data_IF_589763565108
#
_entry.id   IF_589763565108
#
_cell.length_a   1.000
_cell.length_b   1.000
_cell.length_c   1.000
_cell.angle_alpha   90.00
_cell.angle_beta   90.00
_cell.angle_gamma   90.00
#
_symmetry.space_group_name_H-M   'P 1'
#
loop_
_entity.id
_entity.type
_entity.pdbx_description
1 polymer ?
#
# COMPACT_ATOMS: atom_id res chain seq x y z
N UNK A 1 -30.41 0.73 -10.85
CA UNK A 1 -30.10 2.16 -10.43
C UNK A 1 -29.10 2.16 -10.55
N UNK A 2 -27.99 2.49 -11.57
CA UNK A 2 -26.55 2.82 -11.42
C UNK A 2 -26.30 3.90 -10.90
N UNK A 3 -25.96 4.18 -9.34
CA UNK A 3 -25.50 5.61 -9.52
C UNK A 3 -23.99 5.69 -9.24
N UNK A 4 -23.15 4.40 -9.24
CA UNK A 4 -21.53 4.15 -8.62
C UNK A 4 -20.87 4.72 -9.56
N UNK A 5 -21.17 5.93 -11.25
CA UNK A 5 -20.31 6.29 -12.23
C UNK A 5 -20.27 7.77 -12.20
N UNK A 6 -21.06 8.77 -12.17
CA UNK A 6 -21.33 9.58 -12.27
C UNK A 6 -20.21 10.95 -11.87
N UNK A 7 -19.36 10.86 -10.26
CA UNK A 7 -18.73 11.93 -9.52
C UNK A 7 -17.47 11.57 -9.31
N UNK A 8 -16.70 10.78 -9.81
CA UNK A 8 -15.41 10.97 -9.76
C UNK A 8 -14.61 12.57 -9.91
N UNK A 9 -14.62 13.19 -8.55
CA UNK A 9 -13.48 14.34 -8.92
C UNK A 9 -12.04 13.79 -9.01
N UNK A 10 -11.55 14.39 -9.96
CA UNK A 10 -9.81 14.49 -9.75
C UNK A 10 -8.90 15.06 -8.76
N UNK A 11 -8.43 13.83 -7.91
CA UNK A 11 -7.20 14.71 -6.84
C UNK A 11 -6.56 15.25 -7.34
N UNK A 12 -5.90 16.19 -7.35
CA UNK A 12 -5.13 16.96 -7.83
C UNK A 12 -3.56 16.84 -7.67
N UNK A 13 -3.43 16.18 -5.91
CA UNK A 13 -1.70 15.51 -5.63
C UNK A 13 -1.88 14.75 -4.47
N UNK A 14 -1.02 13.90 -4.32
CA UNK A 14 -0.83 13.13 -3.22
C UNK A 14 -0.54 13.79 -1.79
N UNK A 15 -1.30 13.33 -1.23
CA UNK A 15 -1.55 13.81 0.32
C UNK A 15 0.12 13.44 1.05
N UNK A 16 0.48 12.27 0.52
CA UNK A 16 1.59 12.20 1.32
C UNK A 16 2.70 12.18 0.04
N UNK A 17 4.43 12.58 0.73
CA UNK A 17 5.24 12.19 0.00
C UNK A 17 6.13 10.53 0.43
N UNK A 18 6.04 9.67 -0.81
CA UNK A 18 7.21 8.64 -1.40
C UNK A 18 8.71 8.76 -0.39
N UNK A 19 8.99 8.40 0.48
CA UNK A 19 10.31 8.64 1.14
C UNK A 19 11.13 7.24 1.26
N UNK A 20 10.76 6.29 1.11
CA UNK A 20 11.68 4.97 1.45
C UNK A 20 10.67 3.68 0.23
N UNK A 21 11.55 3.37 0.34
CA UNK A 21 10.55 2.02 -0.23
C UNK A 21 12.17 0.44 0.16
N UNK A 22 11.34 -0.75 0.58
CA UNK A 22 11.53 -1.64 1.12
C UNK A 22 11.69 -2.84 0.02
N UNK A 23 12.34 -3.21 -0.58
CA UNK A 23 12.29 -4.60 -1.43
C UNK A 23 13.53 -5.87 -0.71
N UNK A 24 12.36 -6.70 -0.05
CA UNK A 24 12.88 -7.73 1.42
C UNK A 24 11.98 -9.06 0.59
N UNK A 25 13.66 -10.25 0.96
CA UNK A 25 13.05 -11.28 0.79
C UNK A 25 13.20 -12.11 2.31
N UNK A 26 12.24 -13.05 2.37
CA UNK A 26 12.68 -13.84 3.93
C UNK A 26 12.05 -15.00 4.09
N UNK A 27 12.27 -16.10 4.88
CA UNK A 27 11.67 -17.38 5.29
C UNK A 27 9.91 -17.24 6.12
N UNK A 28 9.95 -16.03 6.77
CA UNK A 28 8.79 -15.77 7.64
C UNK A 28 8.06 -14.85 6.94
N UNK A 29 7.24 -14.47 7.52
CA UNK A 29 6.50 -13.01 7.36
C UNK A 29 7.31 -12.22 8.33
N UNK A 30 6.91 -11.11 7.24
CA UNK A 30 7.65 -9.82 7.49
C UNK A 30 6.58 -8.67 8.19
N UNK A 31 6.60 -8.42 9.53
CA UNK A 31 5.29 -7.35 10.28
C UNK A 31 6.32 -6.32 10.65
N UNK A 32 5.23 -5.34 10.94
CA UNK A 32 5.60 -3.90 11.42
C UNK A 32 7.00 -3.52 11.43
N UNK A 33 7.07 -3.68 9.92
CA UNK A 33 8.52 -3.13 9.72
C UNK A 33 9.03 -1.61 10.04
N UNK A 34 7.76 -0.83 10.24
CA UNK A 34 8.32 0.83 10.82
C UNK A 34 8.06 0.81 12.06
N UNK A 35 8.01 -0.23 12.63
CA UNK A 35 8.02 -1.02 14.06
C UNK A 35 9.95 -0.99 14.76
N UNK A 36 10.43 -1.60 13.85
CA UNK A 36 11.75 -2.09 14.10
C UNK A 36 12.49 -0.99 14.49
N UNK A 37 13.38 -1.36 15.68
CA UNK A 37 14.92 -0.48 15.98
C UNK A 37 14.92 -0.12 14.84
N UNK A 38 15.72 1.35 14.64
CA UNK A 38 16.41 1.90 13.37
C UNK A 38 15.92 2.41 11.68
N UNK A 39 14.80 1.44 11.68
CA UNK A 39 13.79 2.25 10.77
C UNK A 39 13.60 3.66 10.60
N UNK A 40 13.13 3.90 9.27
CA UNK A 40 13.45 5.32 9.23
C UNK A 40 11.78 6.31 10.37
N UNK A 41 11.07 5.19 10.29
CA UNK A 41 10.20 5.95 11.20
C UNK A 41 10.33 6.01 12.67
N UNK A 42 10.90 4.77 12.97
CA UNK A 42 11.45 5.43 14.36
C UNK A 42 12.10 6.44 14.85
N UNK A 43 13.31 6.49 13.41
CA UNK A 43 14.41 7.96 14.11
C UNK A 43 13.80 9.27 13.79
N UNK A 44 12.26 9.08 13.05
CA UNK A 44 11.84 10.39 12.87
C UNK A 44 10.78 10.43 14.68
N UNK A 45 10.27 9.37 15.14
CA UNK A 45 9.40 9.25 16.21
C UNK A 45 10.46 9.49 17.72
N UNK A 46 11.55 9.74 17.46
CA UNK A 46 12.56 10.01 18.27
C UNK A 46 12.63 11.57 18.78
N UNK A 47 12.17 12.29 16.85
CA UNK A 47 12.56 13.62 17.13
C UNK A 47 10.73 14.21 17.12
N UNK A 48 10.42 15.28 18.15
CA UNK A 48 9.18 15.26 18.57
C UNK A 48 8.41 16.30 17.06
N UNK A 49 8.53 15.89 16.00
CA UNK A 49 7.98 16.57 14.74
C UNK A 49 6.87 16.26 14.55
N UNK A 50 5.78 16.55 13.79
CA UNK A 50 4.88 16.87 13.30
C UNK A 50 3.95 15.72 12.19
N UNK A 51 5.39 14.84 11.94
CA UNK A 51 5.45 13.86 10.55
C UNK A 51 4.74 12.46 11.13
N UNK A 52 3.52 12.08 10.15
CA UNK A 52 2.98 10.96 10.34
C UNK A 52 3.05 9.84 9.34
N UNK A 53 3.48 8.60 9.17
CA UNK A 53 3.72 7.87 7.97
C UNK A 53 3.05 6.81 8.28
N UNK A 54 2.24 6.68 6.97
CA UNK A 54 1.42 5.43 6.37
C UNK A 54 2.23 4.72 6.15
N UNK A 55 2.84 3.35 6.11
CA UNK A 55 3.06 2.33 5.41
C UNK A 55 1.91 1.22 4.94
N UNK A 56 2.77 1.02 3.62
CA UNK A 56 2.00 -0.32 2.88
C UNK A 56 2.89 -1.67 2.50
N UNK A 57 2.65 -1.98 3.16
CA UNK A 57 3.93 -3.72 3.35
C UNK A 57 2.88 -4.57 2.32
N UNK A 58 3.39 -4.92 1.26
CA UNK A 58 2.76 -5.51 0.27
C UNK A 58 3.26 -7.33 0.34
N UNK A 59 2.81 -8.26 1.29
CA UNK A 59 3.32 -9.46 1.38
C UNK A 59 3.15 -10.29 0.17
N UNK A 60 4.34 -11.12 -0.25
CA UNK A 60 4.11 -11.40 -1.69
C UNK A 60 4.47 -13.18 -1.18
N UNK A 61 3.42 -13.96 -1.26
CA UNK A 61 3.45 -15.68 -0.82
C UNK A 61 4.27 -15.79 -1.76
N UNK A 62 5.14 -17.50 -1.82
CA UNK A 62 5.71 -17.66 -2.67
C UNK A 62 7.04 -19.10 -2.07
N UNK A 63 7.49 -19.79 -3.01
CA UNK A 63 8.68 -20.26 -2.87
C UNK A 63 9.69 -19.23 -1.96
N UNK A 64 10.07 -18.37 -2.47
CA UNK A 64 10.48 -17.07 -1.78
C UNK A 64 9.37 -16.13 -1.03
N UNK A 65 9.30 -15.97 -0.10
CA UNK A 65 8.73 -14.65 0.38
C UNK A 65 9.16 -13.25 0.09
N UNK A 66 8.30 -12.33 -0.68
CA UNK A 66 9.02 -10.88 -0.48
C UNK A 66 7.79 -10.29 -0.28
N UNK A 67 8.64 -8.46 0.38
CA UNK A 67 7.91 -7.93 0.39
C UNK A 67 8.34 -6.63 0.37
N UNK A 68 6.96 -6.03 -0.04
CA UNK A 68 7.15 -4.48 -1.03
C UNK A 68 6.94 -3.23 0.35
N UNK A 69 7.66 -3.18 0.84
CA UNK A 69 7.37 -1.78 1.74
C UNK A 69 7.66 -0.43 1.47
N UNK A 70 6.26 0.13 1.65
CA UNK A 70 6.47 1.58 1.17
C UNK A 70 6.30 2.38 2.24
N UNK A 71 7.20 3.52 2.21
CA UNK A 71 6.87 4.40 3.62
C UNK A 71 6.57 6.05 2.88
N UNK A 72 4.93 6.10 3.23
CA UNK A 72 4.75 7.27 2.72
C UNK A 72 4.70 8.58 4.08
N UNK A 73 4.65 9.54 3.70
CA UNK A 73 5.42 10.25 5.15
C UNK A 73 4.49 11.92 4.65
N UNK A 74 3.93 11.89 5.59
CA UNK A 74 2.35 13.15 6.21
C UNK A 74 3.34 13.86 6.10
N UNK A 75 3.46 15.13 5.74
CA UNK A 75 4.33 16.47 6.68
C UNK A 75 3.67 17.18 7.35
N UNK A 76 2.30 17.47 7.31
CA UNK A 76 1.48 18.18 8.49
C UNK A 76 0.84 17.22 9.60
N UNK A 77 1.04 17.76 10.39
CA UNK A 77 -0.22 17.28 11.59
C UNK A 77 -1.66 16.39 11.25
N UNK A 78 -1.57 15.11 11.44
CA UNK A 78 -2.38 13.94 11.60
C UNK A 78 -4.20 14.58 11.21
N UNK A 79 -4.48 15.38 12.53
CA UNK A 79 -5.47 16.11 12.58
C UNK A 79 -5.50 16.85 11.31
N UNK A 80 -4.90 17.87 10.65
CA UNK A 80 -5.28 18.19 9.46
C UNK A 80 -5.90 17.73 8.13
N UNK A 81 -5.87 16.44 8.42
CA UNK A 81 -6.64 15.45 7.58
C UNK A 81 -7.34 14.32 7.98
N UNK A 82 -8.48 14.63 8.54
CA UNK A 82 -9.80 14.62 8.99
C UNK A 82 -10.11 12.69 8.12
N UNK A 83 -10.42 12.77 7.05
CA UNK A 83 -10.69 11.25 6.80
C UNK A 83 -9.64 10.58 6.98
N UNK A 84 -8.51 11.01 7.20
CA UNK A 84 -6.97 10.08 7.12
C UNK A 84 -7.35 9.85 8.72
N UNK A 85 -7.05 11.02 9.43
CA UNK A 85 -7.15 10.43 10.86
C UNK A 85 -8.30 9.40 11.14
N UNK A 86 -9.34 9.93 10.97
CA UNK A 86 -10.18 8.82 10.85
C UNK A 86 -10.02 7.32 10.61
N UNK A 87 -9.08 6.96 9.70
CA UNK A 87 -8.53 6.05 8.92
C UNK A 87 -8.14 5.48 10.01
N UNK A 88 -6.93 6.09 10.41
CA UNK A 88 -5.80 5.62 11.50
C UNK A 88 -6.60 5.43 12.57
N UNK A 89 -7.13 6.23 13.19
CA UNK A 89 -7.86 5.98 14.59
C UNK A 89 -9.24 4.71 14.52
N UNK A 90 -9.66 4.86 13.43
CA UNK A 90 -10.58 3.55 13.37
C UNK A 90 -10.53 2.70 13.53
N UNK A 91 -11.89 1.21 13.79
CA UNK A 91 -11.67 0.26 13.46
C UNK A 91 -11.15 -0.78 12.39
N UNK A 92 -10.94 -2.26 12.09
CA UNK A 92 -10.62 -2.78 11.19
C UNK A 92 -11.11 -2.64 9.61
N UNK A 93 -12.77 -2.57 10.52
CA UNK A 93 -14.22 -2.79 9.57
C UNK A 93 -14.45 -1.67 9.10
N UNK A 94 -14.25 -0.49 9.41
CA UNK A 94 -14.04 0.80 9.05
C UNK A 94 -12.55 0.64 7.83
N UNK A 95 -11.10 0.24 8.20
CA UNK A 95 -10.40 0.63 7.49
C UNK A 95 -10.09 -0.26 6.16
N UNK A 96 -10.99 -1.76 6.38
CA UNK A 96 -10.86 -2.92 5.35
C UNK A 96 -12.25 -1.81 4.56
N UNK A 97 -12.89 -1.68 4.22
CA UNK A 97 -14.09 -0.85 3.97
C UNK A 97 -13.84 0.06 3.11
N UNK A 98 -12.32 0.87 3.35
CA UNK A 98 -11.80 2.27 2.65
C UNK A 98 -10.99 2.15 1.69
N UNK A 99 -9.58 1.36 2.13
CA UNK A 99 -8.47 1.45 1.90
C UNK A 99 -8.82 0.59 0.01
N UNK A 100 -8.27 1.46 -0.78
CA UNK A 100 -8.15 1.34 -2.04
C UNK A 100 -6.58 1.52 -2.80
N UNK A 101 -6.66 0.41 -3.60
CA UNK A 101 -5.66 0.04 -4.42
C UNK A 101 -6.18 0.64 -6.17
N UNK A 102 -5.22 1.34 -6.78
CA UNK A 102 -5.51 1.14 -8.01
C UNK A 102 -4.10 0.97 -8.84
N UNK A 103 -3.97 -0.46 -9.28
CA UNK A 103 -2.73 -0.51 -9.92
C UNK A 103 -2.85 -0.45 -11.57
N UNK A 104 -1.62 -0.30 -12.49
CA UNK A 104 -1.47 0.11 -13.39
C UNK A 104 -0.12 -0.51 -14.39
N UNK A 105 -0.12 -1.25 -15.18
CA UNK A 105 1.07 -1.66 -16.09
C UNK A 105 1.13 -1.25 -17.05
N UNK A 106 2.10 -0.01 -17.15
CA UNK A 106 2.49 1.00 -18.26
C UNK A 106 3.37 -0.40 -19.48
N UNK A 107 3.66 -1.05 -19.01
CA UNK A 107 4.98 -1.79 -19.95
C UNK A 107 5.05 -3.02 -19.16
N UNK A 108 4.78 -4.14 -19.76
CA UNK A 108 4.43 -5.35 -19.33
C UNK A 108 4.31 -6.45 -20.67
N UNK A 109 4.02 -7.77 -20.64
CA UNK A 109 3.50 -8.80 -21.28
C UNK A 109 1.78 -8.85 -21.23
N UNK A 110 1.22 -9.17 -22.60
CA UNK A 110 -0.44 -8.87 -22.25
C UNK A 110 -1.22 -9.76 -21.29
N UNK A 111 -0.35 -10.80 -21.18
CA UNK A 111 -1.76 -11.69 -20.10
C UNK A 111 -0.99 -11.39 -18.59
N UNK A 112 0.40 -10.15 -18.36
CA UNK A 112 0.57 -9.84 -16.96
C UNK A 112 -0.61 -8.58 -17.03
N UNK A 113 -0.50 -7.83 -17.97
CA UNK A 113 -1.93 -6.41 -17.85
C UNK A 113 -2.93 -7.15 -18.31
N UNK A 114 -3.95 -7.73 -18.21
CA UNK A 114 -4.97 -8.83 -17.83
C UNK A 114 -4.83 -9.27 -16.73
N UNK A 115 -4.14 -9.97 -15.77
CA UNK A 115 -4.00 -10.51 -15.19
C UNK A 115 -3.95 -9.53 -13.91
N UNK A 116 -3.52 -8.66 -13.42
CA UNK A 116 -3.62 -7.34 -12.56
C UNK A 116 -5.40 -6.51 -12.84
N UNK A 117 -5.23 -6.36 -14.00
CA UNK A 117 -6.32 -5.33 -14.42
C UNK A 117 -6.26 -3.84 -14.24
N UNK A 118 -6.82 -2.77 -14.04
CA UNK A 118 -6.32 -1.44 -14.19
C UNK A 118 -7.81 -1.12 -13.42
N UNK A 119 -8.85 -1.86 -12.86
CA UNK A 119 -9.64 -1.59 -11.90
C UNK A 119 -9.34 -0.89 -10.88
N UNK A 120 -10.00 -0.28 -9.87
CA UNK A 120 -9.41 0.39 -8.35
C UNK A 120 -10.07 -1.23 -7.55
N UNK A 121 -9.76 -1.52 -6.60
CA UNK A 121 -10.16 -2.38 -5.75
C UNK A 121 -9.97 -2.12 -4.23
N UNK A 122 -11.27 -2.34 -3.23
CA UNK A 122 -11.12 -2.20 -2.20
C UNK A 122 -10.20 -3.49 -1.71
N UNK A 123 -9.29 -3.18 -0.92
CA UNK A 123 -7.96 -4.42 -0.70
C UNK A 123 -8.57 -5.38 0.52
N UNK A 124 -8.88 -4.32 1.35
CA UNK A 124 -9.32 -5.12 2.71
C UNK A 124 -10.94 -6.01 2.91
N UNK A 125 -11.10 -6.04 1.60
CA UNK A 125 -12.74 -6.88 1.07
C UNK A 125 -12.01 -7.79 0.41
N UNK A 126 -10.79 -7.84 -0.88
CA UNK A 126 -10.26 -8.80 -1.27
C UNK A 126 -9.08 -9.84 -0.46
N UNK A 127 -8.27 -8.94 0.39
CA UNK A 127 -7.57 -9.72 1.18
C UNK A 127 -7.25 -9.63 2.61
N UNK A 128 -6.46 -10.24 3.19
CA UNK A 128 -5.91 -9.84 4.57
C UNK A 128 -5.20 -8.69 5.04
N UNK A 129 -5.72 -7.75 5.34
CA UNK A 129 -4.56 -6.67 6.29
C UNK A 129 -4.61 -6.54 7.79
N UNK A 130 -3.21 -6.81 8.61
CA UNK A 130 -2.82 -6.84 9.52
C UNK A 130 -2.35 -5.30 9.61
N UNK A 131 -3.17 -4.67 11.00
CA UNK A 131 -3.21 -2.96 11.23
C UNK A 131 -2.00 -3.21 12.29
N UNK A 132 -0.79 -2.66 11.81
CA UNK A 132 0.02 -2.11 13.01
C UNK A 132 -0.05 -0.35 13.49
N UNK A 133 0.02 0.22 14.61
CA UNK A 133 -0.02 1.29 14.57
C UNK A 133 0.99 1.88 15.84
N UNK A 134 1.65 2.83 15.60
CA UNK A 134 2.44 3.32 16.65
C UNK A 134 2.08 4.61 16.96
N UNK A 135 3.35 5.42 17.56
CA UNK A 135 2.99 6.75 17.78
C UNK A 135 3.14 7.74 16.86
N UNK A 136 4.00 7.50 15.68
CA UNK A 136 3.97 8.33 14.57
C UNK A 136 3.46 7.36 13.14
N UNK A 137 2.93 6.34 13.25
CA UNK A 137 2.99 5.69 11.61
C UNK A 137 1.46 4.88 12.36
N UNK A 138 1.23 4.43 10.74
CA UNK A 138 0.10 3.59 10.92
C UNK A 138 0.71 2.38 9.40
N UNK A 139 0.65 1.25 9.73
CA UNK A 139 0.91 0.26 8.95
C UNK A 139 0.27 -1.21 8.26
N UNK A 140 -0.09 -1.42 7.11
CA UNK A 140 -0.58 -2.48 6.29
C UNK A 140 -0.22 -3.41 5.97
N UNK A 141 0.01 -4.48 6.40
CA UNK A 141 0.28 -5.37 6.06
C UNK A 141 -0.44 -6.36 5.68
N UNK A 142 -0.65 -6.00 3.90
CA UNK A 142 -1.19 -6.74 2.98
C UNK A 142 -1.22 -8.57 3.11
N UNK A 143 -1.68 -9.45 2.91
CA UNK A 143 -1.44 -10.48 2.26
C UNK A 143 -2.02 -10.65 1.13
N UNK A 144 -1.14 -10.81 0.17
CA UNK A 144 -1.19 -10.99 -1.03
C UNK A 144 -1.88 -12.64 -0.89
N UNK A 145 -1.21 -13.24 -0.56
CA UNK A 145 -1.53 -14.80 0.06
C UNK A 145 -2.92 -15.52 0.63
N UNK A 146 -3.38 -14.69 0.92
CA UNK A 146 -5.14 -14.62 1.71
C UNK A 146 -5.97 -15.23 0.74
N UNK A 147 -5.98 -14.78 -0.60
CA UNK A 147 -7.03 -15.04 -1.75
C UNK A 147 -6.57 -15.94 -2.73
N UNK A 148 -7.10 -16.80 -3.12
CA UNK A 148 -6.29 -18.02 -4.04
C UNK A 148 -6.65 -16.79 -5.28
N UNK A 149 -7.24 -16.14 -5.98
CA UNK A 149 -6.94 -15.18 -7.02
C UNK A 149 -5.84 -14.22 -6.95
N UNK A 150 -5.50 -13.56 -5.77
CA UNK A 150 -4.71 -12.39 -5.51
C UNK A 150 -3.41 -13.25 -5.99
N UNK A 151 -3.13 -14.34 -5.27
CA UNK A 151 -1.85 -15.61 -5.15
C UNK A 151 -1.81 -15.73 -6.26
N UNK A 152 -2.66 -16.47 -7.55
CA UNK A 152 -2.80 -16.41 -9.10
C UNK A 152 -2.11 -15.11 -9.58
N UNK A 153 -2.46 -14.02 -9.16
CA UNK A 153 -2.00 -13.20 -10.36
C UNK A 153 -0.21 -12.93 -9.52
N UNK A 154 0.05 -13.19 -7.94
CA UNK A 154 1.43 -12.78 -7.57
C UNK A 154 2.32 -13.63 -8.16
N UNK A 155 1.99 -14.88 -8.16
CA UNK A 155 2.59 -15.90 -8.79
C UNK A 155 3.19 -15.81 -10.12
N UNK A 156 2.29 -15.20 -10.83
CA UNK A 156 2.04 -14.70 -12.15
C UNK A 156 3.28 -13.48 -12.67
N UNK A 157 2.86 -12.25 -11.76
CA UNK A 157 3.53 -11.31 -12.11
C UNK A 157 5.37 -11.52 -10.89
N UNK A 158 5.29 -12.43 -10.35
CA UNK A 158 6.94 -12.30 -9.85
C UNK A 158 7.99 -12.58 -10.66
N UNK A 159 7.56 -13.40 -11.58
CA UNK A 159 8.15 -14.09 -12.69
C UNK A 159 8.44 -12.95 -14.19
N UNK A 160 7.64 -12.56 -13.86
CA UNK A 160 7.81 -10.60 -14.91
C UNK A 160 8.49 -9.60 -14.12
N UNK A 161 8.47 -9.57 -12.88
CA UNK A 161 8.91 -7.91 -12.47
C UNK A 161 10.26 -7.51 -12.79
N UNK A 162 10.85 -7.60 -13.61
CA UNK A 162 12.15 -7.47 -14.28
C UNK A 162 11.86 -7.04 -15.99
N UNK A 163 10.87 -7.41 -15.99
CA UNK A 163 10.16 -7.10 -17.67
C UNK A 163 8.76 -6.18 -17.71
N UNK A 164 8.47 -5.35 -16.39
CA UNK A 164 7.68 -4.61 -16.46
C UNK A 164 7.81 -3.56 -15.46
N UNK A 165 6.95 -2.81 -16.27
CA UNK A 165 6.61 -1.36 -14.99
C UNK A 165 5.36 -1.33 -14.69
N UNK A 166 5.04 -0.99 -12.98
CA UNK A 166 4.26 -1.04 -12.15
C UNK A 166 4.03 0.18 -11.62
N UNK A 167 2.64 0.45 -11.97
CA UNK A 167 2.16 1.88 -11.32
C UNK A 167 1.30 1.69 -10.48
N UNK A 168 1.13 2.07 -8.82
CA UNK A 168 0.43 1.95 -7.92
C UNK A 168 -0.37 3.51 -7.13
N UNK A 169 -1.38 3.39 -7.24
CA UNK A 169 -2.08 4.60 -6.54
C UNK A 169 -2.48 3.70 -4.95
N UNK A 170 -2.70 4.78 -4.04
CA UNK A 170 -3.33 3.98 -3.31
C UNK A 170 -4.37 5.12 -2.14
N UNK A 171 -5.67 4.79 -1.63
CA UNK A 171 -6.45 6.02 -1.11
C UNK A 171 -7.13 5.64 -0.42
N UNK A 172 -8.17 6.41 0.10
CA UNK A 172 -8.90 6.17 1.03
C UNK A 172 -10.40 6.78 0.49
N UNK A 173 -11.07 5.10 0.42
CA UNK A 173 -12.56 5.60 -0.28
C UNK A 173 -13.35 6.61 0.67
N UNK A 174 -14.34 8.02 -0.09
CA UNK A 174 -15.02 8.41 0.26
C UNK A 174 -16.39 7.36 0.40
N UNK A 175 -17.36 7.69 1.37
CA UNK A 175 -18.50 7.04 1.12
C UNK A 175 -20.14 8.13 1.49
N UNK A 176 -19.10 9.00 1.97
CA UNK A 176 -19.98 10.29 2.01
C UNK A 176 -19.94 11.44 1.38
N UNK A 177 -20.73 12.72 1.42
CA UNK A 177 -20.78 13.89 0.21
C UNK A 177 -19.25 14.40 0.72
N UNK A 178 -19.59 14.87 2.28
CA UNK A 178 -18.50 15.34 2.98
C UNK A 178 -17.14 14.75 2.78
N UNK A 179 -17.08 13.79 2.27
CA UNK A 179 -15.78 13.06 2.29
C UNK A 179 -15.00 13.19 0.70
N UNK A 180 -15.84 13.68 -0.05
CA UNK A 180 -15.42 13.52 -1.12
C UNK A 180 -14.55 14.94 -1.44
N UNK A 181 -13.67 15.27 -2.36
CA UNK A 181 -12.92 13.99 -2.87
C UNK A 181 -12.01 12.95 -2.50
N UNK A 182 -12.22 11.74 -2.90
CA UNK A 182 -11.57 10.67 -2.20
C UNK A 182 -9.86 11.04 -1.90
N UNK A 183 -9.56 10.17 -1.12
CA UNK A 183 -7.94 10.97 -0.42
C UNK A 183 -6.74 9.69 -1.19
N UNK A 184 -6.66 10.52 -2.29
CA UNK A 184 -5.09 9.96 -2.57
C UNK A 184 -4.27 10.02 -1.89
N UNK A 185 -3.48 9.09 -1.12
CA UNK A 185 -2.49 8.90 0.14
C UNK A 185 -1.12 9.20 -1.01
N UNK A 186 -1.30 8.29 -1.43
CA UNK A 186 0.37 8.31 -2.12
C UNK A 186 0.15 6.95 -3.87
N UNK A 187 1.18 7.50 -4.47
CA UNK A 187 1.82 7.06 -5.47
C UNK A 187 2.82 6.35 -5.34
N UNK A 188 3.42 5.22 -6.21
CA UNK A 188 4.42 4.79 -6.60
C UNK A 188 4.56 4.39 -8.43
N UNK A 189 6.01 3.93 -8.74
CA UNK A 189 6.47 3.28 -9.88
C UNK A 189 7.68 2.49 -9.79
N UNK A 190 7.18 0.92 -9.77
CA UNK A 190 8.69 0.38 -9.86
C UNK A 190 9.19 0.24 -11.50
N UNK A 191 10.01 0.68 -11.56
CA UNK A 191 10.73 0.43 -13.36
C UNK A 191 11.43 -1.07 -13.20
N UNK A 192 11.15 -2.25 -13.24
CA UNK A 192 11.78 -3.56 -13.80
C UNK A 192 12.92 -4.03 -12.69
N UNK A 193 11.48 -4.33 -11.64
CA UNK A 193 11.95 -4.29 -10.22
C UNK A 193 12.71 -6.10 -10.42
N UNK A 194 14.12 -5.79 -10.11
CA UNK A 194 14.90 -7.71 -9.75
C UNK A 194 14.56 -8.23 -8.47
N UNK A 195 13.97 -9.57 -8.62
CA UNK A 195 13.32 -10.40 -7.17
C UNK A 195 14.52 -10.86 -7.01
N UNK A 196 15.86 -10.79 -7.47
CA UNK A 196 17.47 -11.23 -7.17
C UNK A 196 17.68 -10.42 -5.98
N UNK A 197 17.42 -8.79 -6.05
CA UNK A 197 18.13 -7.66 -5.32
C UNK A 197 17.18 -7.73 -4.37
N UNK A 198 16.28 -8.38 -3.70
CA UNK A 198 15.63 -8.45 -2.72
C UNK A 198 16.72 -8.57 -1.43
N UNK A 199 16.54 -7.79 -0.94
CA UNK A 199 17.99 -7.58 1.20
C UNK A 199 16.89 -9.40 1.20
N UNK A 200 17.52 -9.59 1.62
CA UNK A 200 17.56 -11.00 2.88
C UNK A 200 17.43 -10.30 4.07
N UNK A 201 16.26 -9.85 4.72
CA UNK A 201 15.73 -9.76 6.20
C UNK A 201 16.53 -10.93 6.76
N UNK A 202 17.52 -10.29 7.84
CA UNK A 202 18.55 -11.03 8.85
C UNK A 202 17.06 -11.54 9.90
N UNK A 203 17.47 -12.66 10.78
CA UNK A 203 16.59 -12.80 11.97
C UNK A 203 16.73 -11.92 13.30
#
# INVERSE_FOLDING_TARGET
MDYKKKNSIKAQKTLMQLVGADWLRSNKREDDLAGRPGSIVQKYAEWSRPEFFFVVNLQLPGATRYNLALYYMLRTPLKDTPLLESFVNGDDAFRNSRFKLIPYISQGSWIVKQSVGKKACLVGQALEINYFQGKNYLELGIDAGSSTVARGVVNLVVGYLNNMVTEMAFLIQANTQEELPEVLLGTCRFNHLDASKAVLVQP
#
